data_IF_911747055530
#
_entry.id   IF_911747055530
#
_cell.length_a   1.000
_cell.length_b   1.000
_cell.length_c   1.000
_cell.angle_alpha   90.00
_cell.angle_beta   90.00
_cell.angle_gamma   90.00
#
_symmetry.space_group_name_H-M   'P 1'
#
loop_
_entity.id
_entity.type
_entity.pdbx_description
1 polymer ?
#
# COMPACT_ATOMS: atom_id res chain seq x y z
N UNK A 1 21.53 -5.24 -1.92
CA UNK A 1 20.98 -5.75 -1.12
C UNK A 1 19.99 -4.51 -0.62
N UNK A 2 19.22 -4.03 -0.89
CA UNK A 2 18.21 -2.93 -0.22
C UNK A 2 16.77 -3.59 0.29
N UNK A 3 16.04 -3.27 0.92
CA UNK A 3 14.50 -3.88 1.01
C UNK A 3 14.19 -2.06 0.96
N UNK A 4 13.13 -2.48 0.38
CA UNK A 4 12.24 -1.29 -0.14
C UNK A 4 10.71 -1.32 -0.06
N UNK A 5 10.05 -0.62 1.39
CA UNK A 5 8.65 -1.02 1.82
C UNK A 5 8.12 0.00 0.74
N UNK A 6 6.97 -0.23 0.04
CA UNK A 6 6.25 0.76 -0.66
C UNK A 6 4.42 0.15 -0.48
N UNK A 7 3.64 1.73 -0.10
CA UNK A 7 2.15 1.76 0.38
C UNK A 7 2.04 2.15 -1.03
N UNK A 8 0.65 1.63 -1.71
CA UNK A 8 0.04 2.21 -2.69
C UNK A 8 -1.44 2.18 -2.45
N UNK A 9 -2.14 3.86 -2.08
CA UNK A 9 -3.53 3.93 -1.44
C UNK A 9 -4.40 4.41 -2.83
N UNK A 10 -5.47 3.93 -2.71
CA UNK A 10 -6.60 4.39 -3.64
C UNK A 10 -7.54 5.19 -3.06
N UNK A 11 -7.78 6.51 -4.14
CA UNK A 11 -8.66 8.24 -3.39
C UNK A 11 -9.66 7.88 -4.62
N UNK A 12 -10.80 7.35 -3.89
CA UNK A 12 -11.84 7.81 -4.57
C UNK A 12 -13.19 8.11 -3.51
N UNK A 13 -14.53 8.64 -4.18
CA UNK A 13 -15.11 9.24 -3.18
C UNK A 13 -15.66 7.97 -2.49
N UNK A 14 -16.17 6.82 -2.79
CA UNK A 14 -16.82 5.49 -2.31
C UNK A 14 -15.27 4.54 -2.11
N UNK A 15 -14.29 4.88 -1.98
CA UNK A 15 -13.18 4.17 -1.81
C UNK A 15 -13.24 4.32 0.02
N UNK A 16 -13.55 3.55 0.59
CA UNK A 16 -13.07 4.00 2.64
C UNK A 16 -11.56 3.55 2.89
N UNK A 17 -11.05 4.31 3.18
CA UNK A 17 -9.93 4.28 3.56
C UNK A 17 -9.28 4.17 4.67
N UNK A 18 -10.11 2.95 5.27
CA UNK A 18 -9.70 2.68 6.44
C UNK A 18 -8.72 1.91 7.10
N UNK A 19 -7.63 2.56 7.94
CA UNK A 19 -6.28 1.47 7.54
C UNK A 19 -6.36 0.55 8.47
N UNK A 20 -7.56 -0.06 9.05
CA UNK A 20 -7.63 -1.10 10.21
C UNK A 20 -7.52 -2.34 8.92
N UNK A 21 -8.19 -2.35 7.70
CA UNK A 21 -8.73 -3.43 6.85
C UNK A 21 -8.11 -3.42 6.14
N UNK A 22 -6.91 -2.73 5.46
CA UNK A 22 -6.07 -2.78 4.25
C UNK A 22 -6.84 -2.29 3.18
N UNK A 23 -8.39 -1.87 3.12
CA UNK A 23 -9.10 -1.52 1.36
C UNK A 23 -8.98 -0.32 0.88
N UNK A 24 -8.77 -0.70 -0.08
CA UNK A 24 -8.01 0.66 -0.67
C UNK A 24 -6.63 0.70 -0.61
N UNK A 25 -5.82 -0.34 -0.09
CA UNK A 25 -4.32 0.31 -0.46
C UNK A 25 -3.90 -1.36 -0.50
N UNK A 26 -2.81 -0.93 -1.03
CA UNK A 26 -1.86 -2.26 -1.65
C UNK A 26 -0.52 -1.79 -0.97
N UNK A 27 0.06 -3.20 -0.49
CA UNK A 27 1.83 -2.95 -0.16
C UNK A 27 2.49 -3.73 -0.83
N UNK A 28 4.02 -3.41 -1.01
CA UNK A 28 4.71 -4.44 -1.42
C UNK A 28 5.92 -4.30 -0.74
N UNK A 29 6.69 -5.15 -1.00
CA UNK A 29 8.19 -5.01 -0.30
C UNK A 29 8.95 -5.57 -1.75
N UNK A 30 10.07 -4.77 -2.24
CA UNK A 30 11.01 -4.64 -3.28
C UNK A 30 12.86 -4.74 -2.40
N UNK A 31 13.07 -6.26 -2.92
CA UNK A 31 13.86 -6.52 -2.92
C UNK A 31 15.25 -6.07 -3.65
N UNK A 32 16.45 -4.82 -3.90
CA UNK A 32 17.03 -4.47 -5.00
C UNK A 32 18.30 -5.36 -4.45
N UNK A 33 19.09 -5.86 -5.86
CA UNK A 33 19.96 -6.13 -5.42
C UNK A 33 21.19 -5.56 -6.00
#
# INVERSE_FOLDING_TARGET
GVLISVECKAWAKDIQNEESDKLGSVHFELLID
#
